data_IF_804436413242
#
_entry.id   IF_804436413242
#
_cell.length_a   1.000
_cell.length_b   1.000
_cell.length_c   1.000
_cell.angle_alpha   90.00
_cell.angle_beta   90.00
_cell.angle_gamma   90.00
#
_symmetry.space_group_name_H-M   'P 1'
#
loop_
_entity.id
_entity.type
_entity.pdbx_description
1 polymer ?
#
# COMPACT_ATOMS: atom_id res chain seq x y z
N UNK A 1 -6.78 -60.36 32.49
CA UNK A 1 -7.95 -59.10 32.52
C UNK A 1 -7.10 -58.06 32.23
N UNK A 2 -6.57 -57.71 30.98
CA UNK A 2 -6.05 -55.89 30.75
C UNK A 2 -5.53 -55.53 29.13
N UNK A 3 -6.47 -56.47 28.31
CA UNK A 3 -6.37 -56.01 27.12
C UNK A 3 -7.39 -54.95 26.85
N UNK A 4 -8.77 -54.48 27.19
CA UNK A 4 -9.74 -54.20 26.78
C UNK A 4 -9.47 -52.41 27.39
N UNK A 5 -8.70 -52.28 27.57
CA UNK A 5 -8.13 -50.39 28.56
C UNK A 5 -8.03 -49.31 27.08
N UNK A 6 -6.78 -50.36 26.63
CA UNK A 6 -6.07 -49.27 25.56
C UNK A 6 -6.65 -48.55 24.28
N UNK A 7 -7.61 -49.65 23.72
CA UNK A 7 -8.26 -49.11 22.11
C UNK A 7 -9.85 -47.99 22.69
N UNK A 8 -9.92 -47.43 23.40
CA UNK A 8 -10.65 -46.30 24.06
C UNK A 8 -10.13 -44.56 23.86
N UNK A 9 -8.70 -44.97 24.35
CA UNK A 9 -7.79 -43.67 24.42
C UNK A 9 -7.80 -43.04 23.10
N UNK A 10 -7.69 -43.88 22.07
CA UNK A 10 -7.18 -43.56 20.58
C UNK A 10 -7.87 -42.69 19.36
N UNK A 11 -9.36 -43.03 19.92
CA UNK A 11 -10.50 -42.84 19.54
C UNK A 11 -11.07 -41.08 19.55
N UNK A 12 -10.59 -40.59 21.07
CA UNK A 12 -11.31 -39.49 21.61
C UNK A 12 -9.95 -38.49 21.12
N UNK A 13 -8.92 -39.03 20.98
CA UNK A 13 -7.60 -37.84 20.51
C UNK A 13 -8.04 -37.66 19.00
N UNK A 14 -8.35 -38.48 18.33
CA UNK A 14 -8.46 -38.24 16.37
C UNK A 14 -9.78 -37.39 16.33
N UNK A 15 -10.67 -37.59 17.57
CA UNK A 15 -12.22 -36.80 17.17
C UNK A 15 -11.49 -35.32 17.61
N UNK A 16 -11.39 -35.27 18.56
CA UNK A 16 -10.62 -33.45 19.08
C UNK A 16 -9.45 -33.03 17.65
N UNK A 17 -8.82 -33.91 17.31
CA UNK A 17 -7.67 -33.21 16.78
C UNK A 17 -8.78 -32.64 15.19
N UNK A 18 -9.70 -33.29 15.09
CA UNK A 18 -10.00 -33.27 13.70
C UNK A 18 -11.19 -32.63 13.67
N UNK A 19 -11.49 -31.88 15.07
CA UNK A 19 -12.86 -30.82 15.70
C UNK A 19 -11.97 -29.64 15.78
N UNK A 20 -11.31 -29.59 16.15
CA UNK A 20 -10.12 -28.54 16.17
C UNK A 20 -9.83 -28.04 14.46
N UNK A 21 -9.10 -28.87 13.75
CA UNK A 21 -8.69 -28.42 12.50
C UNK A 21 -9.89 -28.05 11.32
N UNK A 22 -11.44 -28.51 12.05
CA UNK A 22 -12.19 -28.12 10.64
C UNK A 22 -12.41 -26.66 11.47
N UNK A 23 -12.33 -26.70 12.74
CA UNK A 23 -12.60 -25.11 13.62
C UNK A 23 -11.79 -24.04 13.27
N UNK A 24 -10.23 -24.19 13.14
CA UNK A 24 -9.27 -23.61 12.74
C UNK A 24 -9.81 -23.38 11.08
N UNK A 25 -10.40 -24.06 10.25
CA UNK A 25 -10.44 -23.98 8.72
C UNK A 25 -11.63 -23.17 8.74
N UNK A 26 -12.51 -23.43 9.80
CA UNK A 26 -13.90 -22.38 9.12
C UNK A 26 -12.96 -20.78 9.85
N UNK A 27 -12.88 -20.64 10.61
CA UNK A 27 -12.07 -19.07 11.12
C UNK A 27 -11.48 -18.86 10.02
N UNK A 28 -10.20 -19.78 9.58
CA UNK A 28 -9.34 -19.08 8.19
C UNK A 28 -10.45 -18.86 7.07
N UNK A 29 -11.57 -19.02 7.32
CA UNK A 29 -12.12 -19.19 5.62
C UNK A 29 -13.09 -17.62 6.21
N UNK A 30 -13.59 -17.60 7.11
CA UNK A 30 -14.47 -16.33 7.59
C UNK A 30 -13.15 -14.96 7.74
N UNK A 31 -12.11 -15.12 8.59
CA UNK A 31 -11.13 -14.47 8.46
C UNK A 31 -11.26 -13.57 6.64
N UNK A 32 -11.07 -14.42 5.76
CA UNK A 32 -10.69 -13.95 4.45
C UNK A 32 -11.61 -13.57 4.00
N UNK A 33 -12.64 -14.05 3.88
CA UNK A 33 -14.42 -13.41 3.49
C UNK A 33 -14.16 -11.98 4.14
N UNK A 34 -14.05 -11.56 5.38
CA UNK A 34 -14.00 -10.21 5.95
C UNK A 34 -12.61 -9.52 5.57
N UNK A 35 -12.16 -9.76 5.76
CA UNK A 35 -10.71 -9.25 4.55
C UNK A 35 -10.98 -8.83 3.31
N UNK A 36 -11.42 -9.59 2.17
CA UNK A 36 -12.18 -9.71 1.38
C UNK A 36 -13.44 -8.64 0.93
N UNK A 37 -14.01 -8.06 2.02
CA UNK A 37 -15.41 -7.26 1.88
C UNK A 37 -14.83 -5.68 2.45
N UNK A 38 -13.89 -6.01 3.30
CA UNK A 38 -12.79 -4.99 4.03
C UNK A 38 -12.35 -4.20 3.01
N UNK A 39 -11.24 -4.98 1.94
CA UNK A 39 -10.87 -4.63 0.70
C UNK A 39 -11.75 -4.14 -0.68
N UNK A 40 -12.92 -4.35 -0.42
CA UNK A 40 -14.11 -4.24 -1.71
C UNK A 40 -14.52 -3.29 -1.39
N UNK A 41 -15.03 -2.87 -0.04
CA UNK A 41 -15.84 -1.53 0.53
C UNK A 41 -14.60 -0.44 0.42
N UNK A 42 -13.57 -0.55 1.20
CA UNK A 42 -12.52 0.20 1.12
C UNK A 42 -11.76 0.53 -0.17
N UNK A 43 -12.39 -0.27 -1.31
CA UNK A 43 -11.64 0.12 -2.88
C UNK A 43 -13.19 1.13 -3.23
N UNK A 44 -13.86 0.80 -3.35
CA UNK A 44 -15.26 1.38 -3.18
C UNK A 44 -15.24 2.83 -2.65
N UNK A 45 -15.04 3.02 -1.67
CA UNK A 45 -15.14 4.01 -1.20
C UNK A 45 -14.31 5.40 -1.50
N UNK A 46 -12.79 4.59 -1.82
CA UNK A 46 -11.79 5.37 -2.02
C UNK A 46 -11.69 5.63 -3.74
N UNK A 47 -12.22 4.87 -4.52
CA UNK A 47 -12.92 5.26 -6.22
C UNK A 47 -13.35 6.67 -6.25
N UNK A 48 -13.89 7.23 -5.44
CA UNK A 48 -14.57 8.56 -5.53
C UNK A 48 -13.32 9.84 -5.13
N UNK A 49 -12.20 8.97 -4.81
CA UNK A 49 -11.37 9.89 -5.02
C UNK A 49 -10.72 9.98 -6.23
N UNK A 50 -10.41 9.04 -7.23
CA UNK A 50 -9.50 9.18 -8.39
C UNK A 50 -10.08 10.12 -9.20
N UNK A 51 -11.37 10.77 -9.35
CA UNK A 51 -11.41 12.24 -10.16
C UNK A 51 -11.19 13.41 -9.66
N UNK A 52 -10.48 13.47 -7.74
CA UNK A 52 -10.43 14.47 -7.73
C UNK A 52 -9.51 14.68 -7.91
N UNK A 53 -8.82 16.34 -8.11
CA UNK A 53 -8.09 17.14 -8.58
C UNK A 53 -6.70 17.12 -7.84
N UNK A 54 -5.59 18.00 -7.85
CA UNK A 54 -4.67 18.28 -7.23
C UNK A 54 -4.85 18.93 -5.93
N UNK A 55 -4.62 18.94 -4.69
CA UNK A 55 -4.82 20.13 -3.77
C UNK A 55 -3.58 20.56 -2.95
N UNK A 56 -3.36 21.84 -2.22
CA UNK A 56 -3.02 22.47 -1.92
C UNK A 56 -1.20 22.16 -2.11
N UNK A 57 -0.86 21.26 -1.41
CA UNK A 57 0.92 20.71 -1.21
C UNK A 57 1.06 20.22 -2.68
N UNK A 58 -0.15 19.27 -3.09
CA UNK A 58 0.50 18.60 -4.36
C UNK A 58 0.38 19.43 -5.72
N UNK A 59 0.16 21.08 -5.93
CA UNK A 59 1.21 21.92 -6.29
C UNK A 59 2.45 21.78 -6.15
N UNK A 60 2.76 22.57 -5.37
CA UNK A 60 4.46 22.48 -5.10
C UNK A 60 5.28 20.55 -5.08
N UNK A 61 4.90 20.16 -4.79
CA UNK A 61 5.36 18.70 -4.53
C UNK A 61 5.41 17.49 -5.55
N UNK A 62 4.82 18.32 -6.61
CA UNK A 62 4.12 17.21 -7.82
C UNK A 62 4.50 18.32 -9.26
N UNK A 63 3.29 19.61 -9.05
CA UNK A 63 3.32 20.45 -10.56
C UNK A 63 4.38 21.21 -10.42
N UNK A 64 5.06 21.58 -9.63
CA UNK A 64 6.25 22.90 -9.43
C UNK A 64 7.26 22.34 -9.39
N UNK A 65 7.39 21.00 -9.26
CA UNK A 65 8.57 20.26 -8.63
C UNK A 65 9.56 19.38 -9.70
N UNK A 66 11.00 20.20 -10.28
CA UNK A 66 11.48 20.11 -11.33
C UNK A 66 12.05 18.79 -11.14
N UNK A 67 12.12 17.85 -10.35
CA UNK A 67 12.01 16.60 -10.01
C UNK A 67 11.19 15.87 -10.38
N UNK A 68 10.31 16.04 -10.66
CA UNK A 68 8.68 15.42 -10.95
C UNK A 68 8.70 15.47 -12.58
N UNK A 69 8.62 17.32 -12.97
CA UNK A 69 8.44 17.68 -14.36
C UNK A 69 9.31 17.35 -15.44
N UNK A 70 10.60 17.73 -14.91
CA UNK A 70 11.82 17.47 -16.09
C UNK A 70 12.10 16.06 -16.29
N UNK A 71 12.71 15.83 -17.47
CA UNK A 71 13.65 14.30 -17.37
C UNK A 71 14.41 13.64 -16.59
N UNK A 72 14.29 12.64 -16.22
CA UNK A 72 14.84 11.92 -15.14
C UNK A 72 16.35 12.22 -14.84
N UNK A 73 16.74 12.54 -13.58
CA UNK A 73 18.30 13.01 -13.13
C UNK A 73 18.66 12.50 -12.26
N UNK A 74 19.22 11.49 -11.56
CA UNK A 74 19.54 11.17 -10.58
C UNK A 74 20.17 11.71 -9.60
N UNK A 75 21.48 12.77 -9.76
CA UNK A 75 21.81 13.49 -9.16
C UNK A 75 20.82 14.38 -8.53
N UNK A 76 19.77 15.28 -9.02
CA UNK A 76 19.09 16.38 -8.65
C UNK A 76 17.69 15.05 -7.83
N UNK A 77 17.45 14.17 -7.86
CA UNK A 77 16.78 13.14 -7.45
C UNK A 77 17.15 13.03 -5.60
N UNK A 78 18.93 12.81 -5.74
CA UNK A 78 19.43 12.37 -4.79
C UNK A 78 19.91 13.89 -4.13
N UNK A 79 20.15 15.00 -4.45
CA UNK A 79 20.73 16.13 -3.80
C UNK A 79 19.32 17.32 -3.26
N UNK A 80 18.09 16.87 -3.93
CA UNK A 80 17.07 17.77 -3.35
C UNK A 80 16.50 17.25 -3.08
N UNK A 81 15.44 18.35 -2.00
CA UNK A 81 14.28 17.86 -1.15
C UNK A 81 12.84 17.48 -1.53
N UNK A 82 12.15 17.12 -0.55
CA UNK A 82 10.80 16.61 -1.56
C UNK A 82 10.17 17.52 -2.00
N UNK A 83 10.54 18.35 -2.43
CA UNK A 83 9.67 19.93 -2.63
C UNK A 83 10.47 20.37 -4.30
N UNK A 84 11.99 19.23 -4.55
CA UNK A 84 12.50 20.09 -5.67
C UNK A 84 13.56 20.93 -5.16
N UNK A 85 14.16 21.76 -3.72
CA UNK A 85 14.74 22.46 -3.24
C UNK A 85 16.27 21.60 -2.88
N UNK A 86 17.32 21.90 -3.57
CA UNK A 86 18.56 21.42 -3.25
C UNK A 86 18.73 21.79 -1.41
N UNK A 87 19.15 20.65 -0.71
CA UNK A 87 19.05 20.37 0.44
C UNK A 87 20.21 21.04 1.10
N UNK A 88 20.95 21.16 0.29
CA UNK A 88 22.26 22.09 0.79
C UNK A 88 21.72 23.89 1.19
N UNK A 89 20.66 24.19 0.42
CA UNK A 89 20.38 25.67 0.54
C UNK A 89 19.68 26.01 1.87
N UNK A 90 19.82 27.45 1.87
CA UNK A 90 19.29 27.52 3.39
C UNK A 90 17.51 27.64 3.34
N UNK A 91 17.08 27.80 1.93
CA UNK A 91 15.56 27.85 1.74
C UNK A 91 14.68 26.66 1.86
N UNK A 92 15.57 25.16 1.58
CA UNK A 92 15.36 23.80 1.77
C UNK A 92 14.29 23.50 3.08
N UNK A 93 13.25 23.00 2.93
CA UNK A 93 12.74 22.33 3.96
C UNK A 93 13.22 21.03 4.96
N UNK A 94 14.55 20.75 4.28
CA UNK A 94 15.27 19.06 4.44
C UNK A 94 14.35 18.30 4.50
N UNK A 95 13.42 18.11 3.90
CA UNK A 95 12.09 17.18 3.67
C UNK A 95 12.72 16.16 2.37
N UNK A 96 13.67 15.20 3.18
CA UNK A 96 14.23 14.75 2.22
C UNK A 96 13.37 13.17 1.87
N UNK A 97 13.07 12.82 0.38
CA UNK A 97 12.31 11.93 -0.03
C UNK A 97 12.26 11.32 -0.82
N UNK A 98 13.57 11.22 -1.33
CA UNK A 98 13.83 10.56 -2.67
C UNK A 98 12.72 9.53 -3.79
N UNK A 99 12.43 8.52 -2.65
CA UNK A 99 11.70 7.45 -3.40
C UNK A 99 10.64 7.82 -3.63
N UNK A 100 9.93 8.64 -2.72
CA UNK A 100 8.62 9.42 -2.90
C UNK A 100 8.62 10.26 -4.24
N UNK A 101 9.52 11.08 -4.51
CA UNK A 101 9.61 12.09 -5.52
C UNK A 101 9.67 11.18 -7.03
N UNK A 102 10.57 10.23 -6.88
CA UNK A 102 11.02 9.02 -7.70
C UNK A 102 9.26 8.41 -8.24
N UNK A 103 8.37 8.24 -7.17
CA UNK A 103 7.22 7.49 -7.90
C UNK A 103 6.25 8.35 -8.38
N UNK A 104 6.35 9.67 -7.73
CA UNK A 104 6.10 10.63 -8.67
C UNK A 104 6.14 10.75 -10.13
N UNK A 105 7.23 10.95 -10.27
CA UNK A 105 7.96 11.00 -11.72
C UNK A 105 7.39 9.64 -12.41
N UNK A 106 7.46 8.57 -11.84
CA UNK A 106 7.26 7.14 -12.65
C UNK A 106 5.47 7.31 -12.93
N UNK A 107 4.83 8.12 -11.68
CA UNK A 107 3.21 8.26 -12.38
C UNK A 107 3.05 9.42 -12.89
N UNK A 108 3.98 10.40 -13.50
CA UNK A 108 3.81 11.36 -14.54
C UNK A 108 4.14 10.90 -15.66
N UNK A 109 5.23 10.20 -15.79
CA UNK A 109 5.57 9.46 -16.97
C UNK A 109 4.43 8.53 -17.72
N UNK A 110 3.81 7.42 -16.94
CA UNK A 110 2.76 6.89 -17.31
C UNK A 110 1.62 7.34 -17.62
N UNK A 111 1.25 8.43 -16.69
CA UNK A 111 -0.10 9.71 -17.03
C UNK A 111 0.42 10.45 -18.47
N UNK A 112 1.96 10.65 -18.52
CA UNK A 112 2.07 11.67 -20.21
C UNK A 112 1.53 13.17 -19.77
N UNK A 113 1.11 13.31 -18.67
CA UNK A 113 0.43 14.62 -18.60
C UNK A 113 0.19 15.09 -17.11
N UNK A 114 0.24 16.36 -17.02
CA UNK A 114 -0.20 17.12 -15.29
C UNK A 114 -1.59 17.59 -15.53
N UNK A 115 -2.56 17.47 -16.17
CA UNK A 115 -3.75 17.47 -16.39
C UNK A 115 -5.21 17.05 -15.17
N UNK A 116 -4.71 16.24 -14.51
CA UNK A 116 -5.31 15.32 -13.89
C UNK A 116 -4.51 14.45 -12.66
N UNK A 117 -5.09 14.24 -11.62
CA UNK A 117 -4.30 13.89 -10.52
C UNK A 117 -4.71 12.20 -10.96
N UNK A 118 -5.06 11.47 -11.63
CA UNK A 118 -5.69 10.13 -11.41
C UNK A 118 -4.65 9.05 -11.07
N UNK A 119 -4.05 9.04 -11.99
CA UNK A 119 -2.88 8.24 -11.81
C UNK A 119 -1.75 8.22 -10.55
N UNK A 120 -1.69 9.57 -9.75
CA UNK A 120 -1.58 9.75 -8.25
C UNK A 120 -2.12 9.00 -7.79
N UNK A 121 -3.42 9.28 -7.60
CA UNK A 121 -4.21 8.47 -6.55
C UNK A 121 -4.72 6.89 -6.92
N UNK A 122 -4.14 6.72 -7.14
CA UNK A 122 -3.90 4.96 -8.47
C UNK A 122 -2.68 4.28 -7.43
N UNK A 123 -1.35 5.02 -7.07
CA UNK A 123 -0.43 4.88 -6.88
C UNK A 123 -0.37 4.87 -4.94
N UNK A 124 -1.16 5.67 -4.61
CA UNK A 124 -1.22 6.31 -3.10
C UNK A 124 -1.98 5.63 -2.40
#
# INVERSE_FOLDING_TARGET
GNQHRSARKGTSSRSSAKAKAAADARTGNSATWIALLCAVVGGLLYSNTLQNGFVFDDRKAILENIDVVQPFNFERLFNNDFWGMPVATSSSHKSYRPLTVLSFQVDHYIQGDLTTAEQFHRTN
#
